data_IF_075794474282
#
_entry.id   IF_075794474282
#
_cell.length_a   1.000
_cell.length_b   1.000
_cell.length_c   1.000
_cell.angle_alpha   90.00
_cell.angle_beta   90.00
_cell.angle_gamma   90.00
#
_symmetry.space_group_name_H-M   'P 1'
#
loop_
_entity.id
_entity.type
_entity.pdbx_description
1 polymer ?
#
# COMPACT_ATOMS: atom_id res chain seq x y z
N UNK A 1 -73.87 56.74 39.69
CA UNK A 1 -75.39 56.20 39.71
C UNK A 1 -76.42 56.25 40.79
N UNK A 2 -75.62 56.07 42.12
CA UNK A 2 -76.51 56.68 43.17
C UNK A 2 -76.62 57.88 43.67
N UNK A 3 -75.98 59.01 43.35
CA UNK A 3 -75.97 60.02 43.23
C UNK A 3 -77.31 60.94 42.36
N UNK A 4 -77.41 59.96 41.12
CA UNK A 4 -78.09 60.63 40.57
C UNK A 4 -79.88 60.29 40.70
N UNK A 5 -80.10 59.09 40.90
CA UNK A 5 -81.26 58.34 42.08
C UNK A 5 -81.64 59.59 43.22
N UNK A 6 -80.64 59.77 44.04
CA UNK A 6 -80.73 60.46 44.88
C UNK A 6 -81.24 62.22 44.81
N UNK A 7 -80.61 62.54 43.59
CA UNK A 7 -81.15 64.22 43.05
C UNK A 7 -82.66 64.07 42.28
N UNK A 8 -82.57 63.02 41.49
CA UNK A 8 -84.13 62.46 41.06
C UNK A 8 -85.03 62.47 41.96
N UNK A 9 -84.94 61.26 43.25
CA UNK A 9 -85.62 61.69 43.98
C UNK A 9 -86.06 63.20 45.33
N UNK A 10 -84.78 64.15 45.37
CA UNK A 10 -84.90 64.93 45.85
C UNK A 10 -85.82 65.87 45.15
N UNK A 11 -85.68 65.87 43.58
CA UNK A 11 -86.18 67.05 42.86
C UNK A 11 -87.65 66.21 42.93
N UNK A 12 -87.74 65.47 42.50
CA UNK A 12 -89.20 64.86 42.64
C UNK A 12 -90.20 65.44 43.97
N UNK A 13 -89.17 65.19 45.58
CA UNK A 13 -89.75 65.47 46.78
C UNK A 13 -90.22 67.02 46.84
N UNK A 14 -88.91 68.13 46.21
CA UNK A 14 -89.38 69.38 45.81
C UNK A 14 -91.04 69.45 44.81
N UNK A 15 -90.89 69.04 44.02
CA UNK A 15 -91.89 69.14 42.73
C UNK A 15 -93.66 68.84 43.74
N UNK A 16 -93.35 67.63 44.35
CA UNK A 16 -94.80 67.04 45.18
C UNK A 16 -94.61 68.16 46.45
N UNK A 17 -94.09 68.61 47.11
CA UNK A 17 -94.16 69.88 47.92
C UNK A 17 -94.61 71.03 47.33
N UNK A 18 -94.52 71.72 46.34
CA UNK A 18 -94.69 72.47 45.70
C UNK A 18 -95.75 72.53 45.15
N UNK A 19 -96.19 70.77 44.33
CA UNK A 19 -97.65 70.65 44.40
C UNK A 19 -98.94 70.83 45.42
N UNK A 20 -98.36 69.95 46.36
CA UNK A 20 -98.94 69.70 47.33
C UNK A 20 -99.71 71.48 48.02
N UNK A 21 -98.63 72.54 47.86
CA UNK A 21 -98.37 73.92 48.47
C UNK A 21 -99.62 74.44 47.58
N UNK A 22 -99.64 74.31 46.05
CA UNK A 22 -100.76 74.56 45.21
C UNK A 22 -101.94 74.32 45.25
N UNK A 23 -101.97 72.62 45.72
CA UNK A 23 -103.24 72.15 45.64
C UNK A 23 -104.48 72.61 47.16
N UNK A 24 -103.27 72.97 48.28
CA UNK A 24 -104.18 73.90 49.22
C UNK A 24 -104.15 74.93 49.32
N UNK A 25 -103.56 75.81 48.03
CA UNK A 25 -104.24 77.16 47.84
C UNK A 25 -105.84 76.86 46.96
N UNK A 26 -105.75 76.07 46.26
CA UNK A 26 -106.69 76.06 45.45
C UNK A 26 -108.39 74.94 46.03
N UNK A 27 -107.48 74.49 47.28
CA UNK A 27 -108.83 73.83 48.07
C UNK A 27 -109.48 74.37 49.15
N UNK A 28 -110.24 75.16 48.44
CA UNK A 28 -111.84 75.98 49.17
C UNK A 28 -113.16 74.90 49.09
N UNK A 29 -112.41 73.51 48.30
CA UNK A 29 -113.69 72.65 48.32
C UNK A 29 -112.89 71.17 48.55
N UNK A 30 -112.93 70.81 49.78
CA UNK A 30 -111.56 70.25 50.52
C UNK A 30 -111.86 68.25 50.66
N UNK A 31 -113.10 68.33 49.55
CA UNK A 31 -113.42 66.58 50.06
C UNK A 31 -112.99 65.78 48.41
N UNK A 32 -113.50 66.26 47.11
CA UNK A 32 -113.40 66.04 45.78
C UNK A 32 -111.21 65.66 46.00
N UNK A 33 -110.39 66.21 46.12
CA UNK A 33 -109.07 66.50 45.74
C UNK A 33 -108.26 64.87 46.97
N UNK A 34 -108.73 65.27 47.83
CA UNK A 34 -108.18 64.28 48.64
C UNK A 34 -108.38 62.52 48.31
N UNK A 35 -109.36 62.41 48.08
CA UNK A 35 -110.03 60.78 47.38
C UNK A 35 -109.09 60.84 45.85
N UNK A 36 -109.15 61.62 45.14
CA UNK A 36 -108.33 61.76 43.77
C UNK A 36 -106.69 61.45 44.18
N UNK A 37 -106.09 62.06 44.79
CA UNK A 37 -104.64 61.68 45.35
C UNK A 37 -104.41 60.44 45.87
N UNK A 38 -104.93 60.30 46.98
CA UNK A 38 -104.79 58.77 47.34
C UNK A 38 -105.21 57.23 46.66
N UNK A 39 -106.50 57.55 45.43
CA UNK A 39 -106.79 56.76 44.33
C UNK A 39 -105.65 56.76 43.18
N UNK A 40 -104.79 58.33 43.13
CA UNK A 40 -103.50 58.23 42.27
C UNK A 40 -101.93 57.82 42.76
N UNK A 41 -102.29 57.93 44.37
CA UNK A 41 -100.62 57.06 45.10
C UNK A 41 -101.50 55.52 44.72
N UNK A 42 -102.07 55.16 44.85
CA UNK A 42 -102.85 53.79 44.75
C UNK A 42 -102.21 53.63 43.77
N UNK A 43 -102.86 54.20 42.81
CA UNK A 43 -102.36 53.12 41.34
C UNK A 43 -101.02 53.46 40.72
N UNK A 44 -99.80 54.14 41.14
CA UNK A 44 -98.64 54.66 41.04
C UNK A 44 -98.02 53.58 41.87
N UNK A 45 -98.42 53.38 43.12
CA UNK A 45 -97.71 52.36 44.10
C UNK A 45 -98.04 50.90 43.04
N UNK A 46 -99.54 50.32 43.00
CA UNK A 46 -99.51 49.48 41.71
C UNK A 46 -98.87 49.20 40.97
N UNK A 47 -98.75 50.16 40.06
CA UNK A 47 -97.53 50.46 38.82
C UNK A 47 -96.83 50.17 39.10
N UNK A 48 -95.69 50.59 40.11
CA UNK A 48 -94.55 50.88 40.51
C UNK A 48 -94.58 48.91 40.85
N UNK A 49 -95.26 48.74 41.60
CA UNK A 49 -95.19 47.07 41.72
C UNK A 49 -95.19 46.45 40.81
N UNK A 50 -96.08 46.44 40.18
CA UNK A 50 -96.37 45.40 39.15
C UNK A 50 -94.84 45.37 38.09
N UNK A 51 -94.59 46.41 37.36
CA UNK A 51 -93.24 46.61 37.06
C UNK A 51 -92.55 46.00 37.78
N UNK A 52 -91.84 46.25 39.00
CA UNK A 52 -91.09 45.42 39.66
C UNK A 52 -90.97 44.14 39.13
N UNK A 53 -92.60 43.16 40.00
CA UNK A 53 -92.73 42.05 39.66
C UNK A 53 -92.28 41.72 38.82
N UNK A 54 -92.74 42.13 37.16
CA UNK A 54 -92.33 41.30 35.79
C UNK A 54 -91.56 41.93 35.52
N UNK A 55 -90.49 42.90 35.92
CA UNK A 55 -88.86 43.17 35.71
C UNK A 55 -88.28 42.21 37.08
N UNK A 56 -88.49 41.67 38.21
CA UNK A 56 -88.22 40.43 38.79
C UNK A 56 -88.26 39.03 38.46
N UNK A 57 -89.28 38.79 37.38
CA UNK A 57 -89.91 37.44 36.67
C UNK A 57 -89.14 37.55 35.39
N UNK A 58 -88.69 38.64 34.86
CA UNK A 58 -87.66 38.65 33.67
C UNK A 58 -86.57 38.18 33.81
N UNK A 59 -85.93 38.48 35.32
CA UNK A 59 -84.69 38.28 35.21
C UNK A 59 -84.20 37.17 35.66
N UNK A 60 -85.40 36.31 36.86
CA UNK A 60 -85.64 35.05 37.04
C UNK A 60 -85.40 34.24 36.14
N UNK A 61 -86.15 34.25 35.00
CA UNK A 61 -85.99 33.69 33.83
C UNK A 61 -84.82 33.83 32.72
N UNK A 62 -84.11 34.79 32.90
CA UNK A 62 -82.95 35.02 32.17
C UNK A 62 -81.75 34.29 32.85
N UNK A 63 -81.96 34.46 34.15
CA UNK A 63 -80.87 33.35 35.26
C UNK A 63 -81.12 31.87 35.14
N UNK A 64 -82.31 31.60 34.91
CA UNK A 64 -82.33 30.03 34.82
C UNK A 64 -82.11 29.41 33.18
N UNK A 65 -82.17 30.17 32.07
CA UNK A 65 -81.67 30.44 30.94
C UNK A 65 -80.06 30.65 31.30
N UNK A 66 -79.27 31.46 31.57
CA UNK A 66 -78.16 31.69 31.54
C UNK A 66 -77.73 30.28 32.46
N UNK A 67 -78.27 30.11 33.21
CA UNK A 67 -77.67 28.84 34.03
C UNK A 67 -77.78 27.45 33.35
N UNK A 68 -78.85 26.84 32.50
CA UNK A 68 -78.88 26.27 32.08
C UNK A 68 -77.83 26.11 30.88
N UNK A 69 -77.66 27.18 29.90
CA UNK A 69 -76.58 27.30 29.08
C UNK A 69 -75.06 26.93 29.77
N UNK A 70 -74.76 27.41 31.22
CA UNK A 70 -73.61 27.26 31.83
C UNK A 70 -73.63 25.75 31.95
N UNK A 71 -74.59 24.89 32.26
CA UNK A 71 -74.72 23.68 32.83
C UNK A 71 -74.15 22.78 31.36
N UNK A 72 -74.71 23.24 30.50
CA UNK A 72 -74.39 22.42 28.65
C UNK A 72 -72.85 23.08 28.67
N UNK A 73 -72.35 23.92 28.95
CA UNK A 73 -70.84 24.61 28.09
C UNK A 73 -70.28 23.90 29.36
N UNK A 74 -70.38 23.79 30.54
CA UNK A 74 -69.72 22.93 31.15
C UNK A 74 -69.31 21.49 30.91
N UNK A 75 -70.85 20.97 30.73
CA UNK A 75 -70.26 19.38 30.07
C UNK A 75 -69.58 19.52 28.82
N UNK A 76 -69.95 20.22 27.93
CA UNK A 76 -68.84 20.21 26.44
C UNK A 76 -67.60 20.64 27.31
N UNK A 77 -67.14 21.39 28.17
CA UNK A 77 -65.56 21.46 27.84
C UNK A 77 -65.22 20.12 29.00
N UNK A 78 -65.66 19.67 29.84
CA UNK A 78 -65.76 18.24 30.51
C UNK A 78 -65.36 17.24 29.54
N UNK A 79 -66.06 17.37 28.40
CA UNK A 79 -66.25 16.27 27.20
C UNK A 79 -64.89 16.21 26.14
N UNK A 80 -64.68 17.67 25.93
CA UNK A 80 -63.35 18.21 25.16
C UNK A 80 -62.42 17.82 25.78
N UNK A 81 -62.12 17.96 27.27
CA UNK A 81 -61.04 17.57 28.13
C UNK A 81 -60.64 16.55 27.98
N UNK A 82 -61.60 15.38 28.09
CA UNK A 82 -61.38 13.81 28.15
C UNK A 82 -61.00 13.82 26.66
N UNK A 83 -61.86 14.14 25.79
CA UNK A 83 -61.24 13.97 24.39
C UNK A 83 -59.89 14.09 24.01
N UNK A 84 -59.76 15.53 24.67
CA UNK A 84 -58.13 16.06 24.36
C UNK A 84 -57.58 14.89 25.33
N UNK A 85 -57.30 14.77 26.27
CA UNK A 85 -56.38 13.65 27.26
C UNK A 85 -56.57 12.17 26.76
N UNK A 86 -57.70 11.60 25.54
CA UNK A 86 -57.20 10.51 25.35
C UNK A 86 -56.66 10.75 23.98
N UNK A 87 -56.52 11.82 23.22
CA UNK A 87 -55.67 12.26 22.05
C UNK A 87 -54.13 12.25 22.65
N UNK A 88 -54.17 12.81 23.41
CA UNK A 88 -52.46 12.84 24.48
C UNK A 88 -52.17 11.47 24.78
N UNK A 89 -52.93 10.75 25.16
CA UNK A 89 -52.70 9.01 25.85
C UNK A 89 -52.21 8.12 24.52
N UNK A 90 -52.71 8.85 23.08
CA UNK A 90 -52.63 7.70 21.99
C UNK A 90 -50.69 8.27 21.42
N UNK A 91 -51.08 10.14 21.28
CA UNK A 91 -49.76 10.20 21.20
C UNK A 91 -48.49 9.97 22.17
N UNK A 92 -48.36 10.36 22.92
CA UNK A 92 -47.45 9.72 23.66
C UNK A 92 -47.28 8.07 24.01
N UNK A 93 -48.26 7.02 23.95
CA UNK A 93 -48.39 6.07 23.29
C UNK A 93 -47.65 5.80 21.66
N UNK A 94 -47.89 6.48 20.68
CA UNK A 94 -46.86 6.58 19.71
C UNK A 94 -45.58 6.61 20.01
N UNK A 95 -45.49 8.05 20.60
CA UNK A 95 -43.98 8.19 20.89
C UNK A 95 -42.96 7.06 21.52
N UNK A 96 -43.39 6.89 22.30
CA UNK A 96 -42.61 5.67 23.39
C UNK A 96 -42.46 4.61 22.45
N UNK A 97 -43.61 4.25 21.82
CA UNK A 97 -43.44 3.02 20.88
C UNK A 97 -42.32 3.53 19.57
N UNK A 98 -41.94 4.39 19.16
CA UNK A 98 -41.15 4.81 18.26
C UNK A 98 -39.43 5.04 18.96
N UNK A 99 -39.76 5.38 19.96
CA UNK A 99 -38.28 6.03 21.31
C UNK A 99 -37.91 4.29 20.86
N UNK A 100 -38.46 3.24 20.91
CA UNK A 100 -37.94 1.83 21.23
C UNK A 100 -37.54 1.70 19.87
N UNK A 101 -38.33 1.64 19.03
CA UNK A 101 -37.93 1.33 17.29
C UNK A 101 -36.57 1.89 17.46
N UNK A 102 -36.03 3.37 17.60
CA UNK A 102 -34.85 3.72 17.24
C UNK A 102 -33.61 3.20 18.46
N UNK A 103 -34.23 3.02 19.79
CA UNK A 103 -33.39 2.14 20.45
C UNK A 103 -32.95 0.99 19.99
N UNK A 104 -34.03 0.04 19.57
CA UNK A 104 -33.61 -1.12 18.57
C UNK A 104 -32.55 -0.89 17.34
N UNK A 105 -33.02 -0.06 16.25
CA UNK A 105 -32.45 0.33 15.36
C UNK A 105 -30.77 0.52 15.67
N UNK A 106 -30.68 1.62 16.61
CA UNK A 106 -29.43 1.51 17.21
C UNK A 106 -28.51 0.45 17.55
N UNK A 107 -28.72 -0.22 18.56
CA UNK A 107 -28.28 -1.12 18.93
C UNK A 107 -27.83 -2.22 17.55
N UNK A 108 -28.96 -2.25 17.08
CA UNK A 108 -28.70 -3.21 15.73
C UNK A 108 -27.70 -2.94 14.80
N UNK A 109 -27.88 -1.40 14.65
CA UNK A 109 -26.62 -0.61 13.30
C UNK A 109 -25.36 -0.98 14.26
N UNK A 110 -25.38 -0.74 15.57
CA UNK A 110 -23.97 -0.82 16.53
C UNK A 110 -23.06 -1.88 16.74
N UNK A 111 -24.34 -3.28 16.14
CA UNK A 111 -23.76 -4.80 16.15
C UNK A 111 -23.54 -4.96 14.58
N UNK A 112 -23.66 -4.13 13.50
CA UNK A 112 -23.23 -4.27 12.52
C UNK A 112 -21.86 -3.05 12.14
N UNK A 113 -21.97 -2.46 13.08
CA UNK A 113 -20.72 -1.67 12.70
C UNK A 113 -19.35 -2.70 13.50
N UNK A 114 -19.76 -3.11 14.34
CA UNK A 114 -19.08 -3.97 15.17
C UNK A 114 -18.35 -5.31 14.13
N UNK A 115 -19.14 -5.69 13.35
CA UNK A 115 -19.31 -6.82 12.60
C UNK A 115 -17.96 -6.53 11.47
N UNK A 116 -18.80 -5.35 10.79
CA UNK A 116 -17.79 -4.71 9.88
C UNK A 116 -16.41 -4.40 10.78
N UNK A 117 -15.58 -3.84 11.16
CA UNK A 117 -14.40 -3.31 12.00
C UNK A 117 -13.87 -4.59 12.20
N UNK A 118 -14.18 -5.72 12.53
CA UNK A 118 -13.89 -7.22 12.68
C UNK A 118 -13.50 -7.58 11.47
N UNK A 119 -14.53 -7.47 10.62
CA UNK A 119 -13.99 -7.93 9.09
C UNK A 119 -12.49 -7.41 8.67
N UNK A 120 -12.65 -6.09 8.76
CA UNK A 120 -11.98 -5.08 8.60
C UNK A 120 -10.41 -5.20 8.89
N UNK A 121 -10.28 -5.47 10.08
CA UNK A 121 -9.22 -5.67 10.79
C UNK A 121 -8.68 -7.03 10.05
N UNK A 122 -9.44 -8.19 9.95
CA UNK A 122 -9.03 -9.72 9.66
C UNK A 122 -8.38 -9.52 8.21
N UNK A 123 -9.45 -8.84 7.33
CA UNK A 123 -8.81 -8.22 5.77
C UNK A 123 -7.41 -7.81 5.97
N UNK A 124 -7.36 -6.59 6.66
CA UNK A 124 -6.00 -5.70 6.74
C UNK A 124 -4.75 -6.85 7.36
N UNK A 125 -4.99 -7.69 8.17
CA UNK A 125 -3.92 -8.81 8.42
C UNK A 125 -3.66 -9.98 7.55
N UNK A 126 -4.64 -9.86 6.81
CA UNK A 126 -4.53 -11.23 5.40
C UNK A 126 -3.48 -10.17 4.10
N UNK A 127 -3.55 -8.98 4.39
CA UNK A 127 -2.88 -7.84 3.30
C UNK A 127 -1.62 -7.73 3.87
N UNK A 128 -1.81 -7.41 4.77
CA UNK A 128 -0.33 -7.19 5.86
C UNK A 128 0.55 -9.15 4.89
N UNK A 129 -0.01 -9.94 5.57
CA UNK A 129 0.83 -11.30 5.61
C UNK A 129 1.21 -11.35 3.94
N UNK A 130 0.31 -10.88 3.11
CA UNK A 130 0.57 -11.33 1.71
C UNK A 130 1.44 -10.06 0.74
N UNK A 131 1.75 -9.06 2.00
CA UNK A 131 2.78 -8.33 1.65
C UNK A 131 4.04 -8.64 2.13
N UNK A 132 4.13 -8.96 3.36
CA UNK A 132 5.19 -10.06 4.16
C UNK A 132 5.83 -10.61 3.17
N UNK A 133 4.98 -11.44 2.33
CA UNK A 133 5.21 -13.03 1.46
C UNK A 133 5.87 -12.34 0.17
N UNK A 134 5.16 -11.00 -0.14
CA UNK A 134 6.12 -10.34 -1.63
C UNK A 134 7.37 -9.43 -0.93
N UNK A 135 7.40 -8.75 -0.04
CA UNK A 135 9.07 -8.45 0.02
C UNK A 135 9.94 -9.35 0.21
N UNK A 136 9.70 -10.76 1.12
CA UNK A 136 10.37 -11.90 0.58
C UNK A 136 10.78 -12.54 -0.84
N UNK A 137 9.84 -12.98 -1.21
CA UNK A 137 10.26 -12.99 -2.72
C UNK A 137 10.72 -11.89 -3.67
N UNK A 138 10.43 -10.71 -3.09
CA UNK A 138 11.15 -9.83 -3.59
C UNK A 138 12.85 -9.63 -3.49
N UNK A 139 12.94 -9.82 -2.00
CA UNK A 139 14.51 -9.99 -1.68
C UNK A 139 15.21 -11.60 -2.29
N UNK A 140 14.15 -12.60 -2.42
CA UNK A 140 14.92 -13.71 -2.84
C UNK A 140 15.14 -13.46 -4.72
N UNK A 141 14.65 -12.99 -4.84
CA UNK A 141 14.71 -12.14 -6.68
C UNK A 141 16.11 -11.99 -6.39
N UNK A 142 16.42 -10.74 -6.03
CA UNK A 142 17.28 -9.65 -5.37
C UNK A 142 18.44 -10.64 -5.17
N UNK A 143 18.84 -11.79 -4.73
CA UNK A 143 19.57 -12.58 -4.28
C UNK A 143 19.88 -13.67 -5.50
N UNK A 144 18.77 -14.00 -5.68
CA UNK A 144 19.09 -14.92 -7.35
C UNK A 144 19.39 -14.08 -8.55
N UNK A 145 19.59 -13.03 -8.45
CA UNK A 145 19.93 -11.87 -9.64
C UNK A 145 21.42 -11.68 -9.10
N UNK A 146 21.93 -11.35 -7.53
CA UNK A 146 23.10 -11.21 -7.33
C UNK A 146 24.34 -12.32 -7.79
N UNK A 147 23.79 -13.69 -7.50
CA UNK A 147 24.05 -14.96 -7.68
C UNK A 147 24.15 -15.34 -9.50
N UNK A 148 23.20 -14.54 -9.87
CA UNK A 148 22.96 -15.29 -11.59
C UNK A 148 24.94 -14.28 -11.77
N UNK A 149 25.14 -12.93 -11.29
CA UNK A 149 25.82 -12.25 -11.87
C UNK A 149 27.55 -12.93 -11.52
N UNK A 150 27.07 -13.37 -10.35
CA UNK A 150 28.40 -14.35 -10.11
C UNK A 150 28.87 -15.18 -10.90
N UNK A 151 27.43 -16.23 -10.68
CA UNK A 151 27.91 -17.41 -12.12
C UNK A 151 28.35 -16.61 -13.61
N UNK A 152 28.62 -15.75 -14.07
CA UNK A 152 28.80 -15.27 -14.87
C UNK A 152 30.41 -14.84 -14.73
N UNK A 153 30.72 -14.39 -14.16
CA UNK A 153 32.16 -13.78 -13.47
C UNK A 153 32.27 -14.76 -13.75
N UNK A 154 32.61 -16.04 -12.76
CA UNK A 154 32.75 -17.13 -12.84
C UNK A 154 33.30 -17.77 -13.91
N UNK A 155 31.97 -17.75 -14.71
CA UNK A 155 32.25 -18.74 -16.01
C UNK A 155 33.22 -18.05 -17.17
N UNK A 156 33.20 -16.62 -16.79
CA UNK A 156 34.03 -15.93 -17.64
C UNK A 156 35.87 -16.06 -16.94
N UNK A 157 35.89 -16.38 -16.05
CA UNK A 157 37.40 -16.85 -15.10
C UNK A 157 37.64 -18.55 -15.81
N UNK A 158 36.97 -18.83 -15.58
CA UNK A 158 36.68 -20.24 -15.77
C UNK A 158 37.25 -20.49 -17.49
N UNK A 159 36.71 -19.67 -18.21
CA UNK A 159 36.88 -19.68 -20.00
C UNK A 159 38.52 -19.23 -19.92
N UNK A 160 38.87 -17.91 -18.92
CA UNK A 160 40.57 -17.23 -19.28
C UNK A 160 41.27 -18.37 -19.03
N UNK A 161 41.16 -18.84 -17.79
CA UNK A 161 41.79 -20.42 -17.05
C UNK A 161 42.14 -21.29 -18.25
N UNK A 162 41.21 -21.83 -18.63
CA UNK A 162 41.10 -22.63 -19.67
C UNK A 162 41.66 -22.76 -21.04
N UNK A 163 41.77 -20.87 -21.19
CA UNK A 163 43.11 -20.63 -22.28
C UNK A 163 43.95 -20.57 -21.80
N UNK A 164 44.47 -20.45 -20.69
CA UNK A 164 46.27 -19.99 -19.99
C UNK A 164 46.38 -21.63 -19.76
N UNK A 165 45.86 -22.56 -19.64
CA UNK A 165 46.05 -23.47 -19.32
C UNK A 165 46.41 -24.59 -20.92
N UNK A 166 45.53 -23.96 -21.57
CA UNK A 166 46.18 -24.22 -23.33
C UNK A 166 47.10 -23.91 -23.68
N UNK A 167 47.68 -22.54 -23.41
CA UNK A 167 49.30 -22.10 -23.74
C UNK A 167 49.84 -22.91 -23.16
N UNK A 168 49.78 -23.04 -21.79
CA UNK A 168 50.95 -23.65 -20.96
C UNK A 168 50.91 -25.46 -21.65
N UNK A 169 50.13 -25.63 -21.86
CA UNK A 169 50.42 -27.55 -22.25
C UNK A 169 50.95 -26.72 -24.05
N UNK A 170 50.80 -26.14 -24.55
CA UNK A 170 51.82 -25.74 -26.05
C UNK A 170 52.96 -25.34 -25.37
N UNK A 171 53.79 -24.71 -24.54
CA UNK A 171 54.74 -24.26 -24.13
C UNK A 171 55.00 -25.44 -23.48
N UNK A 172 54.63 -26.46 -22.55
CA UNK A 172 55.09 -27.43 -21.81
C UNK A 172 55.63 -28.67 -23.28
N UNK A 173 54.77 -28.22 -24.00
CA UNK A 173 55.15 -29.40 -25.66
C UNK A 173 56.76 -29.10 -26.40
N UNK A 174 56.42 -27.73 -26.34
CA UNK A 174 57.37 -27.11 -26.89
C UNK A 174 58.98 -27.68 -26.40
N UNK A 175 59.13 -27.13 -24.95
CA UNK A 175 59.97 -27.67 -24.16
C UNK A 175 60.47 -28.74 -23.94
N UNK A 176 59.54 -29.76 -24.15
CA UNK A 176 59.52 -31.36 -24.18
C UNK A 176 60.57 -31.57 -25.38
N UNK A 177 59.80 -30.94 -26.79
CA UNK A 177 60.61 -31.60 -27.75
C UNK A 177 61.91 -30.69 -27.98
N UNK A 178 62.04 -29.26 -27.63
CA UNK A 178 63.14 -29.04 -27.27
C UNK A 178 64.45 -29.99 -26.92
N UNK A 179 63.86 -30.26 -25.58
CA UNK A 179 65.07 -31.39 -24.67
C UNK A 179 64.68 -32.80 -25.09
N UNK A 180 63.94 -33.20 -25.76
CA UNK A 180 64.48 -34.11 -26.81
C UNK A 180 65.39 -34.34 -27.75
N UNK A 181 64.95 -33.18 -28.27
CA UNK A 181 66.03 -32.57 -29.43
C UNK A 181 67.83 -32.49 -29.25
N UNK A 182 67.39 -31.97 -27.68
CA UNK A 182 68.59 -31.86 -27.22
C UNK A 182 69.76 -33.03 -26.69
N UNK A 183 69.08 -33.88 -26.27
CA UNK A 183 69.45 -35.16 -25.83
C UNK A 183 69.60 -35.87 -26.81
N UNK A 184 69.32 -35.85 -28.04
CA UNK A 184 69.18 -36.58 -29.00
C UNK A 184 70.68 -35.91 -29.80
N UNK A 185 70.76 -34.70 -30.04
CA UNK A 185 72.61 -34.24 -30.40
C UNK A 185 73.73 -33.95 -29.52
N UNK A 186 73.28 -34.64 -28.24
CA UNK A 186 74.23 -35.09 -27.02
C UNK A 186 75.04 -36.36 -27.18
N UNK A 187 73.55 -37.32 -27.58
CA UNK A 187 73.82 -38.43 -28.35
C UNK A 187 74.79 -38.81 -29.21
N UNK A 188 74.93 -37.79 -30.14
CA UNK A 188 75.25 -38.22 -31.85
C UNK A 188 76.88 -37.65 -31.33
N UNK A 189 76.58 -36.07 -30.39
CA UNK A 189 78.14 -35.83 -30.16
C UNK A 189 78.84 -36.88 -29.72
N UNK A 190 78.62 -37.85 -28.77
CA UNK A 190 79.26 -38.49 -27.79
C UNK A 190 79.89 -39.39 -28.70
N UNK A 191 79.04 -39.77 -29.64
CA UNK A 191 78.99 -41.25 -30.88
C UNK A 191 79.62 -40.91 -31.81
N UNK A 192 80.16 -39.70 -31.92
CA UNK A 192 81.04 -39.00 -33.50
C UNK A 192 82.38 -38.73 -32.44
N UNK A 193 82.63 -38.44 -31.18
CA UNK A 193 83.58 -38.25 -30.50
C UNK A 193 84.40 -39.50 -30.11
N UNK A 194 83.76 -40.54 -29.88
CA UNK A 194 84.04 -41.89 -29.68
C UNK A 194 85.09 -42.62 -31.31
N UNK A 195 83.89 -42.59 -31.79
CA UNK A 195 84.38 -43.00 -33.18
C UNK A 195 85.37 -41.76 -33.63
N UNK A 196 85.87 -40.58 -34.00
CA UNK A 196 87.03 -40.01 -34.10
C UNK A 196 88.29 -40.64 -33.35
N UNK A 197 88.38 -40.60 -32.06
CA UNK A 197 88.95 -41.42 -31.12
C UNK A 197 89.35 -42.99 -31.38
N UNK A 198 88.55 -43.58 -31.61
CA UNK A 198 88.91 -45.00 -32.11
C UNK A 198 89.35 -45.05 -33.73
N UNK A 199 89.13 -44.07 -34.66
CA UNK A 199 89.74 -43.88 -35.86
C UNK A 199 91.29 -43.18 -35.27
N UNK A 200 91.30 -42.40 -34.41
CA UNK A 200 92.84 -42.02 -34.59
C UNK A 200 93.74 -43.46 -33.95
N UNK A 201 92.88 -43.62 -32.94
CA UNK A 201 93.65 -45.29 -32.13
C UNK A 201 93.89 -46.55 -33.01
N UNK A 202 93.42 -46.45 -34.29
CA UNK A 202 93.07 -47.47 -35.31
C UNK A 202 94.38 -47.39 -36.11
N UNK A 203 93.87 -45.70 -36.61
CA UNK A 203 94.84 -45.47 -37.68
C UNK A 203 96.64 -45.30 -37.07
N UNK A 204 96.77 -45.04 -35.89
CA UNK A 204 97.87 -45.18 -35.26
C UNK A 204 98.66 -46.63 -34.95
N UNK A 205 98.01 -47.87 -35.34
CA UNK A 205 98.78 -48.92 -35.47
C UNK A 205 98.89 -49.45 -36.54
N UNK A 206 98.74 -48.45 -37.45
CA UNK A 206 99.16 -48.93 -39.08
C UNK A 206 100.76 -48.78 -39.26
N UNK A 207 101.40 -49.62 -39.42
CA UNK A 207 102.82 -49.42 -39.60
C UNK A 207 103.77 -48.72 -40.52
N UNK A 208 102.68 -48.14 -41.87
CA UNK A 208 102.94 -48.27 -43.17
C UNK A 208 102.49 -46.11 -43.30
N UNK A 209 103.42 -45.49 -42.82
CA UNK A 209 102.59 -43.74 -42.93
C UNK A 209 102.10 -43.97 -44.02
N UNK A 210 102.45 -44.06 -45.54
CA UNK A 210 102.03 -43.98 -46.67
C UNK A 210 100.48 -44.15 -46.51
N UNK A 211 100.18 -45.60 -46.48
CA UNK A 211 98.92 -46.23 -46.03
C UNK A 211 98.32 -45.65 -45.17
N UNK A 212 99.13 -45.48 -44.13
CA UNK A 212 98.10 -44.68 -43.23
C UNK A 212 97.61 -43.15 -43.83
N UNK A 213 98.40 -42.61 -43.95
CA UNK A 213 98.11 -41.03 -45.03
C UNK A 213 96.71 -41.33 -45.58
N UNK A 214 96.73 -42.58 -46.68
CA UNK A 214 96.05 -42.63 -47.64
C UNK A 214 94.67 -43.04 -47.01
N UNK A 215 94.73 -43.98 -45.83
CA UNK A 215 93.67 -44.58 -45.14
C UNK A 215 92.95 -43.37 -45.05
N UNK A 216 93.44 -42.47 -43.80
CA UNK A 216 92.80 -41.10 -43.64
C UNK A 216 92.62 -39.93 -44.16
N UNK A 217 93.21 -40.00 -45.59
CA UNK A 217 92.76 -38.75 -46.31
C UNK A 217 91.56 -39.65 -47.03
N UNK A 218 91.45 -40.72 -47.49
CA UNK A 218 90.34 -41.11 -48.03
C UNK A 218 89.00 -40.92 -46.91
N UNK A 219 89.38 -41.46 -45.59
CA UNK A 219 88.31 -40.98 -44.69
C UNK A 219 87.82 -39.70 -44.36
N UNK A 220 88.46 -38.99 -44.81
CA UNK A 220 88.55 -37.20 -44.32
C UNK A 220 87.78 -36.67 -45.28
N UNK A 221 87.85 -37.33 -46.60
CA UNK A 221 86.98 -36.90 -47.74
C UNK A 221 86.08 -37.41 -47.60
N UNK A 222 85.38 -38.49 -47.45
CA UNK A 222 83.94 -39.09 -47.31
C UNK A 222 83.30 -38.14 -45.97
N UNK A 223 83.80 -37.90 -44.76
CA UNK A 223 83.47 -38.12 -43.47
C UNK A 223 82.99 -36.12 -43.34
N UNK A 224 83.03 -35.49 -43.93
CA UNK A 224 83.46 -33.82 -43.66
C UNK A 224 83.83 -33.12 -42.99
N UNK A 225 84.81 -33.69 -42.15
CA UNK A 225 85.89 -33.05 -41.10
C UNK A 225 85.72 -32.05 -40.90
N UNK A 226 85.77 -31.27 -40.15
CA UNK A 226 86.00 -30.06 -39.79
C UNK A 226 87.19 -29.45 -39.21
N UNK A 227 88.00 -28.22 -40.01
CA UNK A 227 89.09 -27.75 -39.67
C UNK A 227 90.00 -28.20 -37.91
N UNK A 228 89.12 -28.22 -37.41
CA UNK A 228 89.50 -28.50 -36.06
C UNK A 228 89.53 -30.13 -35.70
N UNK A 229 88.42 -30.81 -36.16
CA UNK A 229 88.61 -32.39 -36.58
C UNK A 229 89.94 -32.63 -37.10
N UNK A 230 89.77 -32.21 -38.30
CA UNK A 230 91.09 -32.51 -39.22
C UNK A 230 92.84 -32.32 -38.44
N UNK A 231 92.73 -31.01 -37.21
CA UNK A 231 94.03 -30.89 -36.86
C UNK A 231 94.27 -32.03 -35.66
N UNK A 232 93.08 -32.38 -35.31
CA UNK A 232 93.88 -33.85 -34.35
C UNK A 232 94.28 -35.01 -35.16
N UNK A 233 94.33 -35.39 -36.44
CA UNK A 233 94.87 -36.04 -36.98
C UNK A 233 95.92 -35.93 -37.69
N UNK A 234 96.77 -34.54 -37.50
CA UNK A 234 97.76 -34.38 -37.57
C UNK A 234 97.78 -33.82 -39.69
N UNK A 235 96.53 -33.90 -39.82
CA UNK A 235 96.62 -33.89 -41.78
C UNK A 235 96.54 -32.16 -42.10
N UNK A 236 97.60 -31.48 -42.58
CA UNK A 236 98.12 -30.37 -43.37
C UNK A 236 97.28 -30.32 -44.52
N UNK A 237 96.14 -30.47 -44.84
CA UNK A 237 96.08 -29.84 -46.18
C UNK A 237 96.28 -28.64 -46.81
N UNK A 238 97.00 -28.56 -48.02
CA UNK A 238 97.32 -26.94 -48.65
C UNK A 238 95.94 -27.02 -49.06
N UNK A 239 95.30 -25.86 -49.27
CA UNK A 239 94.01 -25.17 -49.99
C UNK A 239 94.04 -25.56 -51.38
N UNK A 240 93.14 -26.14 -52.00
CA UNK A 240 92.76 -26.31 -53.25
C UNK A 240 91.66 -25.94 -53.71
N UNK A 241 90.78 -24.67 -54.09
CA UNK A 241 89.59 -24.44 -54.26
C UNK A 241 88.78 -25.72 -55.48
N UNK A 242 87.89 -25.93 -55.14
CA UNK A 242 86.53 -26.40 -55.82
C UNK A 242 85.26 -26.36 -55.22
N UNK A 243 84.62 -25.71 -55.79
CA UNK A 243 83.01 -25.93 -54.77
C UNK A 243 82.85 -27.15 -56.10
N UNK A 244 81.79 -27.76 -55.10
CA UNK A 244 80.36 -28.54 -55.79
C UNK A 244 80.76 -29.70 -55.18
N UNK A 245 79.38 -30.50 -54.98
CA UNK A 245 78.05 -29.93 -54.76
C UNK A 245 77.48 -30.75 -53.29
N UNK A 246 76.20 -30.16 -52.68
CA UNK A 246 75.58 -31.26 -51.48
C UNK A 246 74.77 -32.25 -52.09
N UNK A 247 75.63 -33.18 -51.88
CA UNK A 247 75.15 -34.75 -52.03
C UNK A 247 75.02 -35.20 -50.59
N UNK A 248 73.45 -35.83 -50.04
CA UNK A 248 72.89 -36.04 -48.94
C UNK A 248 73.64 -36.31 -47.76
N UNK A 249 73.40 -35.80 -46.70
CA UNK A 249 74.39 -36.76 -45.73
C UNK A 249 73.78 -38.31 -45.16
N UNK A 250 74.64 -39.06 -46.41
CA UNK A 250 74.32 -40.67 -45.84
C UNK A 250 75.31 -40.92 -44.06
N UNK A 251 74.41 -41.44 -43.64
CA UNK A 251 74.82 -41.92 -41.95
C UNK A 251 76.36 -42.40 -41.99
N UNK A 252 77.01 -42.04 -41.48
CA UNK A 252 78.75 -42.75 -41.74
C UNK A 252 78.69 -43.71 -41.04
N UNK A 253 78.17 -44.22 -40.30
CA UNK A 253 77.63 -45.81 -39.23
C UNK A 253 77.05 -46.48 -40.37
N UNK A 254 76.29 -46.25 -41.35
CA UNK A 254 75.76 -46.91 -41.69
C UNK A 254 76.45 -47.57 -43.21
N UNK A 255 77.92 -46.94 -43.66
CA UNK A 255 78.79 -47.12 -44.71
C UNK A 255 79.84 -47.72 -43.53
N UNK A 256 80.16 -47.60 -42.34
CA UNK A 256 81.05 -48.22 -41.50
C UNK A 256 80.78 -49.89 -41.11
N UNK A 257 78.99 -49.77 -41.08
CA UNK A 257 78.75 -50.87 -40.59
C UNK A 257 78.55 -52.05 -41.73
N UNK A 258 78.48 -51.23 -43.66
CA UNK A 258 78.99 -52.43 -44.75
C UNK A 258 80.01 -52.68 -44.96
N UNK A 259 80.97 -51.58 -44.63
CA UNK A 259 82.29 -52.36 -44.62
C UNK A 259 82.71 -53.47 -43.86
N UNK A 260 81.86 -53.74 -42.80
CA UNK A 260 82.51 -54.75 -41.72
C UNK A 260 81.82 -56.20 -42.74
N UNK A 261 80.76 -56.20 -43.02
CA UNK A 261 80.43 -57.12 -44.04
C UNK A 261 80.57 -57.55 -45.12
N UNK A 262 82.12 -57.20 -45.55
CA UNK A 262 82.46 -57.41 -46.82
C UNK A 262 83.80 -58.04 -46.40
#
# INVERSE_FOLDING_TARGET
>A
MWSNIKNIASEAIVAAIDIKQHIAEVASDEVEVKDTLEIVEQDLGANFLDNFINEHNTLKLQYKDLNERYDIEKTNWQNEKKRLGEIIGILEGGLAEKDKEIVWERENYQEQLKEIVKSKNKTQREYEKVLDELVEVKNSIAENQYKSEEIEELKGLVKSLQMENSILKEERDEWKHMYENYLKNEEDKISRSFFIQFLSAFSSNIYNPIERENMINSLVGQLHFTNEEKSLFGIYAKPKHNFESEEKEISLFDKFASFLKG
#
